data_IF_000520453274
#
_entry.id   IF_000520453274
#
_cell.length_a   1.000
_cell.length_b   1.000
_cell.length_c   1.000
_cell.angle_alpha   90.00
_cell.angle_beta   90.00
_cell.angle_gamma   90.00
#
_symmetry.space_group_name_H-M   'P 1'
#
loop_
_entity.id
_entity.type
_entity.pdbx_description
1 polymer ?
#
# COMPACT_ATOMS: atom_id res chain seq x y z
N UNK A 1 9.04 -1.39 6.42
CA UNK A 1 8.21 -1.71 7.24
C UNK A 1 7.35 -0.21 7.22
N UNK A 2 6.25 0.40 7.35
CA UNK A 2 5.93 1.96 7.16
C UNK A 2 4.22 1.80 7.71
N UNK A 3 3.40 2.67 7.82
CA UNK A 3 2.25 3.09 8.31
C UNK A 3 1.33 2.56 6.83
N UNK A 4 -0.22 2.62 6.99
CA UNK A 4 -0.85 3.09 6.41
C UNK A 4 -1.96 4.20 6.26
N UNK A 5 -1.52 4.59 4.73
CA UNK A 5 -1.24 6.21 4.28
C UNK A 5 -2.55 6.26 4.13
N UNK A 6 -2.96 7.86 3.68
CA UNK A 6 -4.04 8.24 3.28
C UNK A 6 -3.81 7.89 1.60
N UNK A 7 -5.56 7.54 0.80
CA UNK A 7 -5.57 7.75 -0.50
C UNK A 7 -5.07 8.79 -1.01
N UNK A 8 -4.83 9.12 -2.34
CA UNK A 8 -3.73 10.20 -3.03
C UNK A 8 -2.68 11.05 -2.12
N UNK A 9 -2.33 9.92 -1.60
CA UNK A 9 -1.20 10.38 -0.92
C UNK A 9 0.51 10.08 -1.80
N UNK A 10 1.01 11.24 -1.60
CA UNK A 10 2.71 10.64 -2.53
C UNK A 10 3.15 9.31 -1.44
N UNK A 11 2.73 9.34 0.02
CA UNK A 11 3.70 8.18 0.61
C UNK A 11 3.05 6.82 0.16
N UNK A 12 1.39 6.72 -0.31
CA UNK A 12 1.10 5.29 -0.75
C UNK A 12 1.63 5.42 -2.30
N UNK A 13 1.64 6.42 -3.50
CA UNK A 13 2.52 6.41 -4.09
C UNK A 13 3.93 5.30 -3.94
N UNK A 14 4.71 5.83 -3.03
CA UNK A 14 5.87 5.31 -2.55
C UNK A 14 6.21 3.90 -2.70
N UNK A 15 4.47 3.63 -1.22
CA UNK A 15 4.51 2.15 -1.33
C UNK A 15 3.86 1.52 -2.42
N UNK A 16 3.28 1.75 -3.28
CA UNK A 16 2.80 1.26 -4.67
C UNK A 16 4.04 0.68 -5.66
N UNK A 17 4.89 1.43 -5.71
CA UNK A 17 6.36 1.54 -6.60
C UNK A 17 7.07 0.42 -5.82
N UNK A 18 7.32 0.40 -4.51
CA UNK A 18 8.15 -0.88 -4.01
C UNK A 18 7.41 -1.90 -3.77
N UNK A 19 5.62 -2.05 -3.91
CA UNK A 19 4.70 -3.52 -3.75
C UNK A 19 4.18 -3.80 -4.49
N UNK A 20 4.13 -2.67 -5.42
CA UNK A 20 2.89 -3.29 -6.45
C UNK A 20 1.78 -2.54 -6.32
N UNK A 21 1.22 -1.60 -7.33
CA UNK A 21 -0.25 -1.22 -7.02
C UNK A 21 -1.32 -1.84 -7.09
N UNK A 22 -1.10 -2.82 -7.70
CA UNK A 22 -2.29 -3.93 -7.38
C UNK A 22 -2.16 -4.68 -5.88
N UNK A 23 -0.95 -5.06 -5.09
CA UNK A 23 -0.96 -5.54 -4.25
C UNK A 23 -0.95 -4.79 -3.01
N UNK A 24 -0.70 -3.03 -3.17
CA UNK A 24 -0.82 -2.27 -2.19
C UNK A 24 -2.33 -2.27 -1.99
N UNK A 25 -3.25 -1.80 -3.34
CA UNK A 25 -4.66 -1.71 -3.21
C UNK A 25 -5.48 -2.78 -2.12
N UNK A 26 -5.14 -4.24 -2.77
CA UNK A 26 -5.16 -5.30 -2.15
C UNK A 26 -5.26 -5.33 -0.88
N UNK A 27 -4.11 -5.30 -0.18
CA UNK A 27 -3.87 -5.04 1.21
C UNK A 27 -4.46 -3.55 1.63
N UNK A 28 -5.23 -2.46 1.11
CA UNK A 28 -5.72 -1.49 1.92
C UNK A 28 -7.26 -1.78 1.93
N UNK A 29 -7.92 -2.84 1.03
CA UNK A 29 -8.97 -3.22 0.86
C UNK A 29 -8.96 -4.08 2.15
N UNK A 30 -8.04 -4.96 2.10
CA UNK A 30 -8.44 -5.80 3.19
C UNK A 30 -8.11 -5.57 4.55
N UNK A 31 -7.42 -4.44 5.00
CA UNK A 31 -7.09 -3.60 5.97
C UNK A 31 -8.11 -2.48 6.40
N UNK A 32 -9.28 -2.02 5.49
CA UNK A 32 -10.22 -1.56 5.72
C UNK A 32 -10.87 -2.59 6.53
N UNK A 33 -11.71 -3.50 5.40
CA UNK A 33 -12.45 -4.29 5.91
C UNK A 33 -12.07 -5.31 7.38
N UNK A 34 -10.82 -5.46 7.84
CA UNK A 34 -10.55 -5.76 8.77
C UNK A 34 -10.57 -4.49 9.81
N UNK A 35 -10.87 -3.41 9.56
CA UNK A 35 -11.03 -2.38 10.71
C UNK A 35 -9.62 -1.47 11.18
N UNK A 36 -8.32 -2.32 10.39
CA UNK A 36 -7.08 -0.93 10.68
C UNK A 36 -7.34 0.05 10.90
N UNK A 37 -6.09 0.64 11.77
CA UNK A 37 -5.84 2.28 11.75
C UNK A 37 -5.19 2.41 11.64
N UNK A 38 -5.85 3.56 10.75
CA UNK A 38 -4.60 4.26 9.35
C UNK A 38 -3.84 5.58 10.17
N UNK A 39 -3.29 6.00 9.49
CA UNK A 39 -2.17 7.18 9.59
C UNK A 39 -0.99 7.48 10.52
N UNK A 40 -0.81 8.20 10.72
CA UNK A 40 0.48 8.37 12.22
C UNK A 40 0.48 7.40 12.99
N UNK A 41 -0.78 6.97 13.78
CA UNK A 41 -0.57 6.47 14.95
C UNK A 41 -1.03 4.87 14.87
N UNK A 42 -1.54 5.01 13.57
CA UNK A 42 -2.30 3.97 13.31
C UNK A 42 -1.89 2.05 13.11
N UNK A 43 -1.90 1.15 12.48
CA UNK A 43 -1.49 0.04 12.45
C UNK A 43 -0.59 0.14 11.61
N UNK A 44 0.97 -0.40 11.04
CA UNK A 44 1.98 -0.81 10.35
C UNK A 44 1.72 -1.58 9.55
N UNK A 45 2.35 -1.74 8.06
CA UNK A 45 2.42 -2.59 7.08
C UNK A 45 3.98 -2.94 6.78
N UNK A 46 4.18 -4.25 7.07
CA UNK A 46 5.58 -4.81 6.54
C UNK A 46 5.40 -5.79 5.26
N UNK A 47 6.34 -5.43 4.59
CA UNK A 47 6.71 -4.94 3.17
C UNK A 47 8.15 -5.81 2.40
N UNK A 48 7.71 -6.56 1.93
CA UNK A 48 9.17 -7.30 1.30
C UNK A 48 9.11 -6.29 -0.46
N UNK A 49 10.60 -6.32 -1.06
CA UNK A 49 10.46 -5.55 -2.17
C UNK A 49 10.19 -6.76 -3.58
N UNK A 50 9.09 -5.87 -3.90
CA UNK A 50 8.04 -6.91 -5.30
C UNK A 50 9.08 -6.48 -6.65
N UNK A 51 9.75 -7.41 -7.12
CA UNK A 51 10.39 -6.54 -8.23
C UNK A 51 9.24 -6.96 -9.77
N UNK A 52 8.60 -7.48 -9.64
CA UNK A 52 7.73 -7.73 -10.68
C UNK A 52 6.69 -5.88 -10.39
N UNK A 53 6.36 -5.54 -9.60
CA UNK A 53 5.92 -4.29 -9.63
C UNK A 53 6.22 -3.41 -10.64
N UNK A 54 7.39 -3.78 -11.33
CA UNK A 54 8.26 -2.55 -11.93
C UNK A 54 7.12 -3.00 -13.55
N UNK A 55 6.45 -3.88 -13.60
CA UNK A 55 5.76 -4.33 -15.18
C UNK A 55 4.45 -4.02 -14.84
N UNK A 56 3.90 -3.52 -13.88
CA UNK A 56 2.40 -3.17 -13.79
C UNK A 56 2.38 -1.95 -14.29
N UNK A 57 1.23 -1.72 -14.84
CA UNK A 57 0.37 -0.29 -15.38
C UNK A 57 -0.63 -0.52 -14.58
N UNK A 58 -0.76 0.65 -14.83
CA UNK A 58 -1.85 1.44 -13.57
C UNK A 58 -2.72 1.71 -14.56
N UNK A 59 -4.10 1.67 -14.05
CA UNK A 59 -4.84 2.09 -14.97
C UNK A 59 -5.39 1.59 -16.11
N UNK A 60 -5.12 0.80 -16.25
CA UNK A 60 -5.42 -0.23 -17.47
C UNK A 60 -6.66 -1.68 -17.01
#
# INVERSE_FOLDING_TARGET
>A
VTNFHLPESTLIMLVSAFAGYQNTMNAYKAAVEQQYRFFSYGDAMFITYNPQALNERVGE
#
